data_IF_047261725650
#
_entry.id   IF_047261725650
#
_cell.length_a   1.000
_cell.length_b   1.000
_cell.length_c   1.000
_cell.angle_alpha   90.00
_cell.angle_beta   90.00
_cell.angle_gamma   90.00
#
_symmetry.space_group_name_H-M   'P 1'
#
loop_
_entity.id
_entity.type
_entity.pdbx_description
1 polymer ?
#
# COMPACT_ATOMS: atom_id res chain seq x y z
N UNK A 1 16.80 13.07 0.11
CA UNK A 1 15.73 12.21 -0.71
C UNK A 1 14.51 12.84 -0.18
N UNK A 2 13.62 12.69 -0.46
CA UNK A 2 12.03 12.91 0.30
C UNK A 2 11.33 11.92 0.23
N UNK A 3 10.54 11.48 1.59
CA UNK A 3 10.06 10.10 2.29
C UNK A 3 8.31 10.72 1.73
N UNK A 4 7.78 9.58 0.92
CA UNK A 4 6.27 9.47 0.86
C UNK A 4 6.01 8.34 1.32
N UNK A 5 4.47 8.42 2.03
CA UNK A 5 4.29 7.20 2.61
C UNK A 5 3.17 7.04 2.52
N UNK A 6 2.31 5.97 1.81
CA UNK A 6 0.97 5.97 1.40
C UNK A 6 0.30 4.63 1.92
N UNK A 7 -1.13 4.70 2.21
CA UNK A 7 -2.19 3.58 2.37
C UNK A 7 -2.92 3.50 1.44
N UNK A 8 -3.21 2.41 0.94
CA UNK A 8 -4.31 2.53 -0.62
C UNK A 8 -5.61 1.55 0.46
N UNK A 9 -5.08 0.60 1.66
CA UNK A 9 -6.06 -0.25 1.23
C UNK A 9 -6.57 -0.21 3.37
N UNK A 10 -6.22 1.01 3.67
CA UNK A 10 -6.22 1.48 5.30
C UNK A 10 -7.77 1.48 5.70
N UNK A 11 -8.60 1.21 5.20
CA UNK A 11 -10.01 0.89 5.64
C UNK A 11 -10.87 0.10 4.45
N UNK A 12 -12.39 -0.01 4.87
CA UNK A 12 -13.11 -0.92 4.34
C UNK A 12 -14.02 -0.09 4.90
N UNK A 13 -14.48 1.12 4.89
CA UNK A 13 -15.52 2.13 4.64
C UNK A 13 -16.79 2.25 3.58
N UNK A 14 -17.63 2.00 3.04
CA UNK A 14 -18.36 2.49 2.33
C UNK A 14 -19.44 3.40 2.16
N UNK A 15 -19.45 4.24 1.44
CA UNK A 15 -19.89 5.54 0.94
C UNK A 15 -22.03 5.12 1.18
N UNK A 16 -22.62 5.85 1.89
CA UNK A 16 -23.85 6.09 1.86
C UNK A 16 -24.94 5.61 0.42
N UNK A 17 -24.05 6.23 -0.03
CA UNK A 17 -25.15 6.19 -2.01
C UNK A 17 -24.65 4.49 -2.62
N UNK A 18 -23.72 3.58 -1.84
CA UNK A 18 -23.41 2.47 -1.92
C UNK A 18 -23.34 1.09 -1.36
N UNK A 19 -23.99 1.71 -0.07
CA UNK A 19 -24.48 0.50 1.02
C UNK A 19 -25.30 -0.21 0.53
N UNK A 20 -26.11 0.30 -0.60
CA UNK A 20 -27.68 -0.74 -1.07
C UNK A 20 -26.64 -2.03 -2.20
N UNK A 21 -25.72 -1.68 -2.65
CA UNK A 21 -24.40 -2.90 -3.25
C UNK A 21 -23.86 -3.50 -2.52
N UNK A 22 -23.75 -3.19 -1.18
CA UNK A 22 -22.60 -4.16 0.05
C UNK A 22 -24.05 -4.97 0.21
N UNK A 23 -24.93 -6.16 0.32
CA UNK A 23 -25.82 -6.76 1.09
C UNK A 23 -24.89 -7.58 2.27
N UNK A 24 -23.93 -8.37 1.87
CA UNK A 24 -22.93 -8.98 2.64
C UNK A 24 -21.62 -8.08 3.33
N UNK A 25 -22.04 -7.63 4.20
CA UNK A 25 -21.16 -6.30 5.15
C UNK A 25 -20.27 -7.36 5.75
N UNK A 26 -20.01 -8.43 5.68
CA UNK A 26 -19.00 -9.64 6.64
C UNK A 26 -17.68 -9.18 5.65
N UNK A 27 -17.82 -9.39 4.34
CA UNK A 27 -16.57 -9.29 3.42
C UNK A 27 -15.83 -7.75 3.54
N UNK A 28 -16.81 -7.41 4.09
CA UNK A 28 -15.81 -5.70 4.54
C UNK A 28 -14.83 -6.04 5.39
N UNK A 29 -14.99 -6.68 6.20
CA UNK A 29 -14.54 -6.89 8.17
C UNK A 29 -13.24 -8.10 7.43
N UNK A 30 -13.14 -8.70 6.21
CA UNK A 30 -11.97 -9.19 6.01
C UNK A 30 -11.09 -8.73 4.92
N UNK A 31 -9.83 -9.54 4.71
CA UNK A 31 -8.82 -9.01 3.81
C UNK A 31 -9.07 -8.98 2.00
N UNK A 32 -10.36 -9.04 2.20
CA UNK A 32 -10.98 -8.56 0.67
C UNK A 32 -11.20 -7.11 1.00
N UNK A 33 -11.48 -6.44 2.25
CA UNK A 33 -12.46 -5.16 2.14
C UNK A 33 -11.19 -4.68 2.36
N UNK A 34 -9.75 -4.76 3.50
CA UNK A 34 -9.36 -3.87 3.47
C UNK A 34 -7.59 -4.53 3.72
N UNK A 35 -6.54 -3.55 4.28
CA UNK A 35 -5.25 -4.61 4.60
C UNK A 35 -5.40 -4.38 6.43
N UNK A 36 -6.05 -5.43 6.71
CA UNK A 36 -5.71 -5.35 8.56
C UNK A 36 -4.32 -5.04 9.17
N UNK A 37 -4.90 -3.52 9.88
CA UNK A 37 -3.35 -3.37 10.85
C UNK A 37 -2.36 -2.39 9.52
N UNK A 38 -2.30 -2.00 8.33
CA UNK A 38 -1.59 -1.33 7.68
C UNK A 38 -2.01 0.16 8.06
N UNK A 39 -3.07 0.76 8.19
CA UNK A 39 -3.65 2.16 8.71
C UNK A 39 -3.08 2.52 9.98
N UNK A 40 -2.74 1.69 10.86
CA UNK A 40 -2.21 1.81 12.03
C UNK A 40 -0.79 2.18 12.49
N UNK A 41 0.19 1.14 11.37
CA UNK A 41 1.53 1.15 10.80
C UNK A 41 1.38 2.30 10.03
N UNK A 42 1.00 2.83 9.26
CA UNK A 42 0.72 4.11 8.47
C UNK A 42 0.50 5.28 9.43
N UNK A 43 -0.40 4.80 10.39
CA UNK A 43 -0.13 6.42 11.64
C UNK A 43 1.03 6.75 12.42
N UNK A 44 1.62 5.58 12.75
CA UNK A 44 3.42 5.43 13.29
C UNK A 44 3.87 5.79 12.65
N UNK A 45 4.18 5.91 11.39
CA UNK A 45 4.70 6.14 10.56
C UNK A 45 5.02 7.83 9.50
N UNK A 46 3.50 7.90 9.98
CA UNK A 46 2.85 9.97 9.59
C UNK A 46 4.13 10.28 9.77
N UNK A 47 4.20 10.60 11.19
CA UNK A 47 5.57 11.70 11.69
C UNK A 47 6.41 11.87 10.83
N UNK A 48 6.94 11.03 10.31
CA UNK A 48 8.61 10.91 9.49
C UNK A 48 8.83 10.85 8.29
N UNK A 49 7.14 11.32 7.63
CA UNK A 49 6.88 11.13 6.19
C UNK A 49 7.43 12.87 6.26
N UNK A 50 7.89 12.77 4.96
CA UNK A 50 7.94 14.87 4.08
C UNK A 50 6.30 14.66 3.06
N UNK A 51 5.51 13.47 3.05
CA UNK A 51 4.14 13.63 2.39
C UNK A 51 3.59 12.31 3.12
N UNK A 52 2.49 12.38 3.23
CA UNK A 52 1.75 11.31 3.45
C UNK A 52 0.07 11.16 3.18
N UNK A 53 -0.57 10.13 2.54
CA UNK A 53 -1.80 10.26 2.05
C UNK A 53 -2.29 8.87 1.87
N UNK A 54 -3.69 8.68 2.64
CA UNK A 54 -4.19 7.33 3.09
C UNK A 54 -6.24 7.03 2.40
N UNK A 55 -6.59 6.14 2.12
CA UNK A 55 -7.69 6.20 1.76
C UNK A 55 -8.60 4.95 3.18
N UNK A 56 -9.45 5.36 3.55
CA UNK A 56 -10.09 4.87 4.56
C UNK A 56 -11.52 3.88 3.34
N UNK A 57 -11.64 4.05 2.42
CA UNK A 57 -12.82 3.65 1.36
C UNK A 57 -12.27 1.79 0.95
N UNK A 58 -13.03 0.63 1.56
CA UNK A 58 -12.68 -0.34 0.89
C UNK A 58 -12.24 -0.23 -0.12
N UNK A 59 -11.60 -1.34 -1.00
CA UNK A 59 -10.92 -1.65 -1.94
C UNK A 59 -12.14 -2.36 -3.08
N UNK A 60 -12.97 -2.70 -2.25
CA UNK A 60 -13.86 -3.26 -2.70
C UNK A 60 -14.96 -2.72 -3.71
N UNK A 61 -15.02 -1.02 -3.08
CA UNK A 61 -15.54 0.24 -3.85
C UNK A 61 -14.84 0.32 -5.26
N UNK A 62 -14.00 0.53 -4.81
CA UNK A 62 -12.80 1.24 -6.23
C UNK A 62 -11.52 0.56 -5.58
N UNK A 63 -10.81 0.00 -6.17
CA UNK A 63 -9.46 -0.75 -6.21
C UNK A 63 -8.04 0.84 -6.45
N UNK A 64 -7.58 0.81 -5.60
CA UNK A 64 -6.67 2.74 -6.00
C UNK A 64 -5.08 2.04 -6.24
N UNK A 65 -5.17 0.89 -5.81
CA UNK A 65 -3.34 -0.14 -5.86
C UNK A 65 -4.21 -0.82 -7.59
N UNK A 66 -4.38 -0.28 -8.62
CA UNK A 66 -4.95 -0.98 -9.92
C UNK A 66 -4.92 0.47 -10.60
N UNK A 67 -4.69 0.26 -12.19
CA UNK A 67 -4.93 1.04 -13.20
C UNK A 67 -6.01 1.00 -13.22
N UNK A 68 -6.78 1.89 -14.34
CA UNK A 68 -8.48 1.89 -14.43
C UNK A 68 -8.48 1.23 -15.82
N UNK A 69 -7.39 0.51 -16.43
CA UNK A 69 -8.22 -0.46 -17.27
C UNK A 69 -7.78 -1.86 -16.91
N UNK A 70 -7.52 -2.19 -15.38
CA UNK A 70 -7.39 -3.01 -14.79
C UNK A 70 -8.79 -3.91 -14.81
N UNK A 71 -9.08 -4.99 -15.06
CA UNK A 71 -10.18 -6.05 -14.77
C UNK A 71 -10.59 -5.70 -13.24
N UNK A 72 -9.76 -6.10 -12.55
CA UNK A 72 -10.14 -5.46 -10.94
C UNK A 72 -9.99 -4.15 -10.19
N UNK A 73 -10.03 -3.51 -10.95
CA UNK A 73 -10.74 -1.74 -10.40
C UNK A 73 -12.33 -1.83 -10.05
N UNK A 74 -12.86 -2.93 -10.32
CA UNK A 74 -14.53 -2.81 -10.23
C UNK A 74 -14.50 -3.79 -9.05
N UNK A 75 -15.09 -4.25 -7.97
CA UNK A 75 -15.34 -5.71 -7.30
C UNK A 75 -16.15 -6.27 -7.83
N UNK A 76 -16.38 -7.34 -7.28
CA UNK A 76 -18.23 -8.00 -7.65
C UNK A 76 -19.16 -7.21 -7.55
N UNK A 77 -19.47 -6.24 -6.23
CA UNK A 77 -20.14 -5.40 -5.52
C UNK A 77 -20.23 -3.95 -6.61
N UNK A 78 -19.42 -3.67 -7.38
CA UNK A 78 -19.32 -2.68 -8.08
C UNK A 78 -19.25 -2.68 -9.83
N UNK A 79 -18.85 -4.06 -9.91
CA UNK A 79 -19.08 -4.01 -11.57
C UNK A 79 -19.99 -4.01 -12.23
N UNK A 80 -21.12 -4.05 -11.90
CA UNK A 80 -22.78 -3.42 -12.39
C UNK A 80 -23.08 -2.17 -12.69
N UNK A 81 -22.43 -1.23 -11.49
CA UNK A 81 -22.70 -0.02 -11.42
C UNK A 81 -22.77 0.45 -13.30
N UNK A 82 -23.73 1.35 -13.40
CA UNK A 82 -23.73 2.14 -14.41
C UNK A 82 -22.41 2.84 -14.85
N UNK A 83 -21.58 3.20 -16.11
CA UNK A 83 -21.20 3.76 -16.64
C UNK A 83 -20.91 5.22 -15.95
N UNK A 84 -21.99 5.72 -15.60
CA UNK A 84 -21.99 7.32 -15.00
C UNK A 84 -21.84 7.11 -13.16
N UNK A 85 -22.14 6.24 -12.73
CA UNK A 85 -21.65 5.37 -11.46
C UNK A 85 -20.43 5.36 -11.31
N UNK A 86 -19.55 4.89 -12.28
CA UNK A 86 -18.52 4.45 -12.49
C UNK A 86 -17.27 5.40 -12.80
N UNK A 87 -17.66 6.31 -13.51
CA UNK A 87 -17.13 7.71 -13.10
C UNK A 87 -17.36 8.43 -12.37
N UNK A 88 -18.44 8.59 -11.69
CA UNK A 88 -18.35 8.87 -10.21
C UNK A 88 -17.24 9.00 -8.96
N UNK A 89 -17.06 7.42 -9.32
CA UNK A 89 -16.65 6.83 -8.64
C UNK A 89 -14.67 7.00 -8.50
N UNK A 90 -14.58 6.94 -9.95
CA UNK A 90 -12.88 7.11 -10.67
C UNK A 90 -12.74 8.71 -10.18
N UNK A 91 -13.49 9.74 -10.31
CA UNK A 91 -13.31 10.82 -9.77
C UNK A 91 -13.10 11.49 -8.31
N UNK A 92 -14.09 11.04 -7.85
CA UNK A 92 -14.16 11.09 -6.14
C UNK A 92 -13.12 10.67 -5.42
N UNK A 93 -13.01 9.20 -5.50
CA UNK A 93 -12.07 8.38 -4.63
C UNK A 93 -10.70 7.88 -5.22
N UNK A 94 -10.63 7.53 -6.81
CA UNK A 94 -9.57 7.07 -7.53
C UNK A 94 -8.60 8.23 -7.60
N UNK A 95 -9.19 9.28 -8.51
CA UNK A 95 -8.42 10.34 -8.78
C UNK A 95 -8.11 11.38 -7.93
N UNK A 96 -8.64 11.60 -6.74
CA UNK A 96 -8.46 12.39 -5.64
C UNK A 96 -7.42 11.62 -4.99
N UNK A 97 -7.49 10.78 -4.68
CA UNK A 97 -6.24 9.63 -4.32
C UNK A 97 -4.96 9.85 -5.34
N UNK A 98 -5.02 9.72 -6.40
CA UNK A 98 -3.52 9.06 -6.97
C UNK A 98 -3.02 10.51 -7.29
N UNK A 99 -4.51 11.19 -7.80
CA UNK A 99 -3.44 12.93 -8.15
C UNK A 99 -2.76 13.39 -7.21
N UNK A 100 -3.12 13.78 -5.66
CA UNK A 100 -2.53 13.95 -4.92
C UNK A 100 -1.45 13.65 -4.65
N UNK A 101 -1.06 12.42 -4.36
CA UNK A 101 0.43 11.79 -4.76
C UNK A 101 1.18 12.08 -5.32
N UNK A 102 0.49 11.73 -6.51
CA UNK A 102 1.51 11.98 -7.94
C UNK A 102 1.86 13.61 -8.21
N UNK A 103 0.77 14.82 -7.48
CA UNK A 103 1.39 16.05 -7.88
C UNK A 103 2.29 16.31 -6.87
N UNK A 104 2.35 15.59 -5.39
CA UNK A 104 3.32 15.92 -4.97
C UNK A 104 4.63 15.27 -5.32
N UNK A 105 4.78 14.53 -5.47
CA UNK A 105 6.07 13.26 -6.14
C UNK A 105 6.42 13.82 -7.30
N UNK A 106 5.53 14.47 -8.24
CA UNK A 106 6.16 15.26 -9.33
C UNK A 106 6.57 16.55 -8.59
N UNK A 107 6.44 17.51 -7.87
CA UNK A 107 6.93 19.00 -7.84
C UNK A 107 8.31 18.40 -6.84
N UNK A 108 8.62 17.73 -5.72
CA UNK A 108 9.56 16.80 -5.91
C UNK A 108 10.86 16.98 -6.81
N UNK A 109 10.38 16.24 -7.90
CA UNK A 109 11.35 15.73 -8.82
C UNK A 109 11.56 16.64 -10.06
N UNK A 110 10.08 17.82 -10.15
CA UNK A 110 10.76 18.69 -10.83
C UNK A 110 11.56 19.66 -9.88
N UNK A 111 12.26 19.55 -9.06
CA UNK A 111 13.06 20.15 -8.26
C UNK A 111 14.42 19.62 -8.25
N UNK A 112 14.40 18.99 -8.71
CA UNK A 112 15.83 17.81 -9.07
C UNK A 112 15.79 17.20 -7.90
N UNK A 113 15.11 16.90 -6.73
CA UNK A 113 14.89 16.16 -5.70
C UNK A 113 14.72 14.37 -5.79
N UNK A 114 15.24 13.48 -5.28
CA UNK A 114 14.44 11.85 -5.38
C UNK A 114 13.30 11.70 -4.33
N UNK A 115 12.81 11.07 -4.61
CA UNK A 115 12.01 10.60 -3.79
C UNK A 115 11.81 9.66 -3.19
N UNK A 116 11.53 8.59 -2.22
CA UNK A 116 11.21 7.07 -1.36
C UNK A 116 10.04 7.58 -1.07
N UNK A 117 9.31 6.73 -2.04
CA UNK A 117 7.74 6.06 -1.58
C UNK A 117 7.72 4.32 -1.24
N UNK A 118 7.06 4.74 0.07
CA UNK A 118 6.45 3.42 0.90
C UNK A 118 5.19 3.46 0.86
N UNK A 119 4.63 2.06 0.19
CA UNK A 119 3.10 1.80 -0.23
C UNK A 119 3.06 1.17 1.31
N UNK A 120 2.05 1.18 2.09
CA UNK A 120 2.25 0.34 3.56
C UNK A 120 0.39 -0.60 3.24
N UNK A 121 1.31 -1.59 3.30
CA UNK A 121 0.03 -2.89 3.03
C UNK A 121 0.30 -3.95 4.38
N UNK A 122 -0.86 -4.73 4.08
CA UNK A 122 -0.77 -6.32 4.49
C UNK A 122 -1.51 -7.19 4.09
N UNK A 123 -1.06 -8.80 4.21
CA UNK A 123 -1.36 -9.66 3.67
C UNK A 123 -2.08 -10.31 4.84
N UNK A 124 -2.83 -11.33 4.13
CA UNK A 124 -3.68 -12.49 4.88
C UNK A 124 -2.65 -13.71 4.99
N UNK A 125 -2.52 -14.29 6.42
CA UNK A 125 -1.22 -15.55 6.85
C UNK A 125 -1.71 -16.76 5.76
N UNK A 126 -2.63 -16.70 5.60
CA UNK A 126 -3.26 -17.75 4.53
C UNK A 126 -3.66 -17.62 3.68
N UNK A 127 -3.80 -17.99 2.39
CA UNK A 127 -4.49 -17.92 1.45
C UNK A 127 -4.79 -19.33 0.54
N UNK A 128 -5.99 -19.59 0.16
CA UNK A 128 -6.13 -20.79 -0.27
C UNK A 128 -5.52 -22.28 -0.08
N UNK A 129 -5.63 -22.17 1.50
CA UNK A 129 -5.06 -23.25 2.25
C UNK A 129 -3.48 -23.24 2.34
N UNK A 130 -2.96 -21.92 1.53
CA UNK A 130 -1.64 -21.83 1.46
C UNK A 130 -0.78 -21.18 2.48
N UNK A 131 -0.39 -21.54 3.49
CA UNK A 131 0.75 -20.69 5.06
C UNK A 131 1.91 -19.42 3.94
N UNK A 132 1.27 -18.49 4.11
CA UNK A 132 2.36 -17.41 4.02
C UNK A 132 3.96 -17.39 5.09
N UNK A 133 4.71 -18.02 4.64
CA UNK A 133 5.77 -18.16 5.35
C UNK A 133 6.76 -16.87 4.95
N UNK A 134 5.98 -15.74 5.92
CA UNK A 134 7.02 -14.48 5.59
C UNK A 134 6.68 -13.25 6.82
N UNK A 135 7.06 -12.87 7.77
CA UNK A 135 6.80 -11.68 8.64
C UNK A 135 6.41 -10.37 7.29
N UNK A 136 7.79 -9.64 7.12
CA UNK A 136 7.12 -8.81 6.33
C UNK A 136 7.82 -8.86 5.05
N UNK A 137 7.38 -8.57 3.98
CA UNK A 137 7.40 -8.15 2.54
C UNK A 137 8.18 -6.97 2.40
N UNK A 138 9.34 -7.07 1.41
CA UNK A 138 9.87 -5.67 0.87
C UNK A 138 9.20 -5.70 -0.64
N UNK A 139 8.53 -5.14 -1.56
CA UNK A 139 8.05 -5.64 -2.91
C UNK A 139 8.65 -4.38 -3.83
N UNK A 140 9.52 -4.26 -5.02
CA UNK A 140 10.01 -3.50 -5.58
C UNK A 140 10.18 -4.41 -7.03
N UNK A 141 10.53 -3.59 -7.93
CA UNK A 141 11.00 -4.00 -9.56
C UNK A 141 12.25 -4.25 -9.23
N UNK A 142 12.85 -5.62 -9.19
CA UNK A 142 14.24 -6.30 -9.42
C UNK A 142 14.96 -5.62 -10.27
N UNK A 143 14.60 -4.89 -11.48
CA UNK A 143 15.33 -4.60 -12.43
C UNK A 143 15.79 -3.46 -12.38
N UNK A 144 15.22 -2.34 -11.48
CA UNK A 144 15.74 -0.91 -10.81
C UNK A 144 16.74 -1.76 -9.43
N UNK A 145 17.75 -0.62 -9.84
CA UNK A 145 18.65 -1.07 -9.24
C UNK A 145 18.83 -0.34 -7.93
N UNK A 146 18.15 0.92 -7.77
CA UNK A 146 18.18 2.28 -6.84
C UNK A 146 17.00 1.32 -5.21
N UNK A 147 15.69 0.54 -6.35
CA UNK A 147 14.94 -0.05 -5.64
C UNK A 147 15.71 -1.03 -4.78
N UNK A 148 16.32 -2.08 -5.72
CA UNK A 148 16.95 -2.95 -4.85
C UNK A 148 17.97 -2.84 -3.94
N UNK A 149 18.20 -1.72 -4.15
CA UNK A 149 19.52 -0.93 -2.97
C UNK A 149 19.04 -0.77 -1.43
N UNK A 150 17.92 -0.38 -1.98
CA UNK A 150 17.08 0.51 -0.75
C UNK A 150 16.25 -0.78 -0.52
N UNK A 151 16.01 -1.96 -0.40
CA UNK A 151 15.40 -2.94 -0.30
C UNK A 151 16.18 -3.64 0.70
N UNK A 152 17.37 -3.60 0.27
CA UNK A 152 18.25 -4.69 0.69
C UNK A 152 19.09 -3.65 2.09
N UNK A 153 19.02 -2.58 1.89
CA UNK A 153 19.47 -1.61 3.16
C UNK A 153 18.14 -1.95 4.43
N UNK A 154 16.67 -1.72 4.05
CA UNK A 154 16.12 -1.47 4.74
C UNK A 154 15.79 -3.02 5.42
N UNK A 155 16.03 -4.26 4.53
CA UNK A 155 16.10 -5.93 5.22
C UNK A 155 17.24 -5.04 6.42
N UNK A 156 17.74 -5.07 5.93
CA UNK A 156 19.29 -5.13 7.22
C UNK A 156 19.28 -4.42 8.05
N UNK A 157 18.74 -3.24 7.90
CA UNK A 157 18.57 -2.17 9.41
C UNK A 157 16.89 -3.30 9.88
N UNK A 158 16.28 -3.40 9.29
CA UNK A 158 15.03 -4.41 10.28
C UNK A 158 15.80 -5.07 11.22
N UNK A 159 16.40 -6.28 10.90
CA UNK A 159 17.09 -7.43 11.30
C UNK A 159 18.41 -6.58 12.05
N UNK A 160 18.70 -5.84 11.93
CA UNK A 160 20.22 -5.14 13.28
C UNK A 160 18.81 -5.21 14.15
N UNK A 161 17.51 -4.43 14.02
CA UNK A 161 16.97 -4.06 15.62
C UNK A 161 15.94 -5.34 16.09
N UNK A 162 15.61 -6.35 14.67
CA UNK A 162 14.60 -7.36 15.48
C UNK A 162 15.67 -8.56 14.43
N UNK A 163 16.57 -9.51 14.87
CA UNK A 163 16.35 -10.26 14.00
C UNK A 163 16.15 -11.84 13.85
N UNK A 164 14.84 -11.66 14.91
CA UNK A 164 13.87 -13.31 14.57
C UNK A 164 12.72 -12.55 13.59
N UNK A 165 12.52 -11.76 12.76
CA UNK A 165 11.78 -11.06 11.82
C UNK A 165 12.18 -12.20 10.85
N UNK A 166 11.18 -12.51 9.97
CA UNK A 166 11.13 -13.46 8.66
C UNK A 166 10.99 -12.06 7.34
N UNK A 167 12.05 -10.91 7.15
CA UNK A 167 11.78 -10.75 5.91
C UNK A 167 12.25 -11.32 4.68
N UNK A 168 11.36 -10.90 3.72
CA UNK A 168 11.51 -11.86 2.36
C UNK A 168 11.26 -10.35 1.25
N UNK A 169 12.22 -10.08 0.13
CA UNK A 169 11.99 -9.27 -1.25
C UNK A 169 10.94 -9.92 -1.95
N UNK A 170 9.85 -9.19 -2.19
CA UNK A 170 9.26 -9.69 -3.64
C UNK A 170 8.16 -10.75 -2.93
N UNK A 171 7.64 -11.01 -1.61
CA UNK A 171 6.61 -11.83 -1.18
C UNK A 171 5.72 -11.34 -0.16
N UNK A 172 4.55 -11.91 -0.47
CA UNK A 172 3.74 -12.67 -0.91
C UNK A 172 4.07 -12.17 -2.53
N UNK A 173 4.22 -11.10 -3.25
CA UNK A 173 3.96 -10.49 -4.70
C UNK A 173 4.82 -9.77 -5.34
N UNK A 174 5.28 -9.71 -6.10
CA UNK A 174 6.37 -9.72 -7.06
C UNK A 174 6.52 -8.54 -7.03
N UNK A 175 5.97 -7.07 -6.55
CA UNK A 175 6.10 -5.81 -6.46
C UNK A 175 6.47 -5.07 -8.03
N UNK A 176 5.80 -5.78 -9.13
CA UNK A 176 6.12 -5.20 -10.22
C UNK A 176 4.54 -5.64 -11.03
N UNK A 177 3.44 -5.64 -10.17
CA UNK A 177 2.00 -6.43 -10.69
C UNK A 177 1.36 -4.46 -11.14
N UNK A 178 0.46 -4.80 -12.10
CA UNK A 178 -0.21 -3.91 -12.23
C UNK A 178 -0.35 -2.78 -10.49
N UNK A 179 0.13 -2.51 -9.80
CA UNK A 179 0.02 -1.51 -8.57
C UNK A 179 -0.05 0.27 -8.95
N UNK A 180 0.14 0.81 -7.83
CA UNK A 180 0.71 2.19 -7.74
C UNK A 180 1.94 2.73 -7.69
N UNK A 181 2.60 1.55 -7.01
CA UNK A 181 4.10 1.94 -7.00
C UNK A 181 4.32 2.00 -9.03
N UNK A 182 4.03 0.60 -9.34
CA UNK A 182 3.61 0.31 -10.80
C UNK A 182 4.00 1.34 -11.79
N UNK A 183 2.82 2.10 -11.91
CA UNK A 183 2.34 3.50 -12.50
C UNK A 183 3.14 4.31 -12.04
N UNK A 184 3.73 4.43 -11.02
CA UNK A 184 4.70 5.95 -10.88
C UNK A 184 5.80 5.62 -11.22
N UNK A 185 6.17 4.11 -11.25
CA UNK A 185 7.92 3.96 -12.00
C UNK A 185 7.65 4.52 -13.65
N UNK A 186 6.17 4.08 -14.02
CA UNK A 186 6.26 4.04 -15.46
C UNK A 186 5.86 5.97 -16.20
N UNK A 187 5.47 6.41 -14.60
CA UNK A 187 5.42 8.27 -15.01
C UNK A 187 6.59 8.88 -14.30
N UNK A 188 7.52 8.15 -13.49
CA UNK A 188 8.74 8.68 -13.10
C UNK A 188 9.97 8.01 -13.35
N UNK A 189 9.94 7.75 -14.46
CA UNK A 189 11.48 7.18 -14.83
C UNK A 189 12.43 7.25 -13.82
N UNK A 190 13.46 8.19 -13.51
CA UNK A 190 14.16 8.41 -12.60
C UNK A 190 13.81 9.52 -11.07
N UNK A 191 15.19 9.41 -10.47
CA UNK A 191 14.38 10.29 -8.94
C UNK A 191 13.36 9.43 -8.42
N UNK A 192 12.91 8.17 -8.65
CA UNK A 192 11.79 7.88 -7.87
C UNK A 192 11.76 6.22 -7.37
N UNK A 193 11.74 5.80 -6.38
CA UNK A 193 12.19 4.59 -5.55
C UNK A 193 10.63 4.19 -5.02
N UNK A 194 9.79 3.20 -5.84
CA UNK A 194 8.58 2.44 -5.23
C UNK A 194 8.84 1.42 -4.00
N UNK A 195 8.48 1.18 -3.44
CA UNK A 195 8.48 0.21 -2.00
C UNK A 195 7.12 -0.31 -1.71
N UNK A 196 6.48 -1.41 -1.94
CA UNK A 196 5.48 -1.75 -1.04
C UNK A 196 5.93 -2.81 0.45
N UNK A 197 5.69 -2.11 1.20
CA UNK A 197 5.83 -2.58 2.39
C UNK A 197 4.48 -3.56 3.16
N UNK A 198 4.49 -5.43 3.17
CA UNK A 198 3.88 -5.93 3.28
C UNK A 198 3.52 -6.69 4.50
N UNK A 199 2.96 -6.36 5.59
CA UNK A 199 2.65 -6.74 6.79
C UNK A 199 2.04 -7.92 6.99
N UNK A 200 2.47 -9.07 7.20
CA UNK A 200 1.55 -10.37 7.74
C UNK A 200 0.52 -9.95 9.02
N UNK A 201 -0.75 -10.41 8.16
CA UNK A 201 -1.51 -9.60 9.52
C UNK A 201 -2.13 -11.07 10.52
N UNK A 202 -1.32 -11.83 10.81
CA UNK A 202 -0.76 -13.15 12.13
C UNK A 202 -0.37 -11.98 12.96
N UNK A 203 0.11 -10.79 13.05
CA UNK A 203 0.23 -9.75 13.74
C UNK A 203 -0.41 -8.93 14.78
N UNK A 204 -1.45 -8.53 13.91
CA UNK A 204 -2.83 -7.68 13.86
C UNK A 204 -3.77 -8.57 14.93
N UNK A 205 -4.14 -7.41 16.01
CA UNK A 205 -5.01 -7.56 17.06
C UNK A 205 -6.11 -6.36 16.98
N UNK A 206 -6.91 -6.53 17.13
CA UNK A 206 -8.42 -5.45 16.62
C UNK A 206 -7.75 -4.34 15.66
N UNK A 207 -7.12 -4.77 14.65
CA UNK A 207 -6.57 -3.69 13.52
C UNK A 207 -5.36 -2.89 14.25
N UNK A 208 -4.74 -3.70 14.97
CA UNK A 208 -3.38 -2.91 14.93
C UNK A 208 -2.14 -3.83 15.56
N UNK A 209 -1.38 -3.53 14.89
CA UNK A 209 -0.03 -4.21 14.74
C UNK A 209 0.48 -3.59 16.25
N UNK A 210 1.79 -5.03 16.68
CA UNK A 210 2.34 -4.51 17.41
C UNK A 210 3.05 -3.34 17.54
N UNK A 211 3.15 -3.30 19.10
CA UNK A 211 4.16 -1.26 18.74
C UNK A 211 5.77 -1.61 18.43
N UNK A 212 6.73 -2.63 19.23
CA UNK A 212 7.41 -3.18 18.54
C UNK A 212 8.23 -3.31 17.27
N UNK A 213 7.00 -3.89 15.87
CA UNK A 213 6.82 -4.18 14.59
C UNK A 213 6.68 -2.65 14.23
N UNK A 214 5.94 -1.30 15.02
CA UNK A 214 5.73 -0.45 14.13
C UNK A 214 7.44 0.57 14.80
N UNK A 215 7.82 0.15 15.47
CA UNK A 215 9.06 0.81 16.13
C UNK A 215 10.44 0.57 15.62
N UNK A 216 10.06 -0.84 15.21
CA UNK A 216 11.27 -1.69 14.28
C UNK A 216 10.82 -0.94 12.67
N UNK A 217 9.94 -0.88 12.46
CA UNK A 217 10.12 -0.16 10.76
C UNK A 217 10.20 1.25 10.92
N UNK A 218 9.78 1.89 11.51
CA UNK A 218 10.21 3.37 12.04
C UNK A 218 11.67 3.87 12.20
N UNK A 219 12.42 3.15 13.14
CA UNK A 219 13.70 2.75 12.80
C UNK A 219 14.67 2.54 11.59
N UNK A 220 14.07 1.55 11.17
CA UNK A 220 14.60 0.98 10.10
C UNK A 220 14.44 2.13 8.66
N UNK A 221 13.84 3.07 8.94
CA UNK A 221 13.46 3.58 7.82
C UNK A 221 14.34 4.92 8.33
N UNK A 222 13.89 5.72 9.22
CA UNK A 222 14.99 6.93 9.93
C UNK A 222 16.70 6.80 9.85
N UNK A 223 16.88 5.33 9.87
CA UNK A 223 18.87 5.03 9.57
C UNK A 223 19.01 4.73 8.64
N UNK A 224 18.40 5.61 7.37
CA UNK A 224 19.08 6.12 5.95
C UNK A 224 19.43 6.90 5.86
#
# INVERSE_FOLDING_TARGET
MKLVITCEHGGNAIPLEYKPYFLDTLVLETHKGYDLGALDVFNYLKPIADYSNFSTTSRLLIELNRSTNNKNLFSAYTKTLTTKQKQSLINTYYNDYRQAVTKYIASIINNNLSVIHLSIHSFTPVLNNAIRDCDIGLLYDSRRIQEKQYAMSFKKNILALNPEYRVRFNYPYLGKADGFTTALRQQFKNNYIGIEVEINQSFAVNNKMPEKLKHVLKQSIINF
#
